data_IF_945899064880
#
_entry.id   IF_945899064880
#
_cell.length_a   1.000
_cell.length_b   1.000
_cell.length_c   1.000
_cell.angle_alpha   90.00
_cell.angle_beta   90.00
_cell.angle_gamma   90.00
#
_symmetry.space_group_name_H-M   'P 1'
#
loop_
_entity.id
_entity.type
_entity.pdbx_description
1 polymer ?
#
# COMPACT_ATOMS: atom_id res chain seq x y z
N UNK A 1 -20.79 0.32 3.42
CA UNK A 1 -19.19 0.63 4.20
C UNK A 1 -18.63 0.26 5.21
N UNK A 2 -17.77 -0.78 5.13
CA UNK A 2 -17.36 -1.69 5.96
C UNK A 2 -16.52 -0.95 7.01
N UNK A 3 -16.70 -0.49 8.36
CA UNK A 3 -16.23 0.16 9.08
C UNK A 3 -14.95 -0.57 9.22
N UNK A 4 -14.04 -0.59 8.63
CA UNK A 4 -12.28 -1.14 8.69
C UNK A 4 -11.80 -0.43 10.16
N UNK A 5 -12.55 -0.70 11.54
CA UNK A 5 -11.56 -0.25 12.60
C UNK A 5 -10.10 -0.68 12.23
N UNK A 6 -9.37 0.70 12.48
CA UNK A 6 -8.04 0.50 12.54
C UNK A 6 -7.21 -0.99 13.81
N UNK A 7 -6.34 -1.76 13.05
CA UNK A 7 -6.06 -3.13 13.57
C UNK A 7 -5.48 -2.89 14.90
N UNK A 8 -4.90 -1.52 14.92
CA UNK A 8 -4.09 -1.10 16.39
C UNK A 8 -4.96 -0.58 17.33
N UNK A 9 -5.93 -0.06 17.07
CA UNK A 9 -6.83 0.09 17.78
C UNK A 9 -7.30 -1.19 18.72
N UNK A 10 -7.83 -2.35 18.22
CA UNK A 10 -8.07 -3.35 18.82
C UNK A 10 -7.25 -4.12 19.85
N UNK A 11 -5.92 -4.00 19.15
CA UNK A 11 -4.71 -4.56 19.88
C UNK A 11 -4.67 -3.62 21.33
N UNK A 12 -5.05 -2.20 20.81
CA UNK A 12 -5.03 -1.38 22.75
C UNK A 12 -5.99 -2.03 23.25
N UNK A 13 -7.26 -1.70 23.05
CA UNK A 13 -8.08 -2.42 23.93
C UNK A 13 -8.25 -3.59 24.50
N UNK A 14 -7.54 -4.73 23.84
CA UNK A 14 -7.17 -5.84 24.05
C UNK A 14 -6.11 -6.10 25.00
N UNK A 15 -4.87 -5.30 25.15
CA UNK A 15 -4.09 -4.59 25.85
C UNK A 15 -4.24 -4.69 27.18
N UNK A 16 -5.56 -3.25 27.13
CA UNK A 16 -5.87 -2.46 28.56
C UNK A 16 -6.91 -3.67 29.26
N UNK A 17 -7.89 -4.46 28.19
CA UNK A 17 -8.62 -5.32 28.96
C UNK A 17 -7.69 -6.46 29.77
N UNK A 18 -7.16 -7.36 29.61
CA UNK A 18 -6.06 -7.94 29.67
C UNK A 18 -5.20 -7.49 31.07
N UNK A 19 -4.76 -6.26 31.06
CA UNK A 19 -4.30 -5.95 32.38
C UNK A 19 -5.39 -5.30 33.27
N UNK A 20 -6.95 -4.92 33.25
CA UNK A 20 -7.72 -4.68 33.92
C UNK A 20 -7.88 -6.43 34.38
N UNK A 21 -8.21 -7.37 33.83
CA UNK A 21 -8.74 -8.38 34.46
C UNK A 21 -7.50 -8.99 35.46
N UNK A 22 -5.88 -8.91 35.48
CA UNK A 22 -4.75 -9.30 35.75
C UNK A 22 -4.54 -8.33 37.31
N UNK A 23 -5.09 -7.53 36.76
CA UNK A 23 -5.05 -6.08 38.38
C UNK A 23 -6.23 -6.60 38.77
N UNK A 24 -7.71 -6.65 38.40
CA UNK A 24 -8.88 -7.87 39.22
C UNK A 24 -8.60 -8.71 40.08
N UNK A 25 -7.65 -9.53 39.46
CA UNK A 25 -7.28 -10.39 39.89
C UNK A 25 -6.14 -11.00 41.20
N UNK A 26 -5.53 -9.82 40.95
CA UNK A 26 -4.60 -9.78 41.91
C UNK A 26 -5.01 -8.94 43.18
N UNK A 27 -5.89 -8.28 42.84
CA UNK A 27 -6.65 -7.77 44.03
C UNK A 27 -7.41 -8.53 44.46
N UNK A 28 -8.24 -9.45 44.07
CA UNK A 28 -8.95 -11.03 44.70
C UNK A 28 -8.62 -11.42 45.37
N UNK A 29 -7.11 -11.95 45.02
CA UNK A 29 -6.09 -12.79 45.80
C UNK A 29 -6.03 -12.22 46.41
N UNK A 30 -5.59 -10.83 47.24
CA UNK A 30 -4.99 -10.35 48.24
C UNK A 30 -6.57 -10.46 49.41
N UNK A 31 -7.50 -10.43 48.80
CA UNK A 31 -8.45 -10.41 49.68
C UNK A 31 -8.59 -11.95 50.36
N UNK A 32 -8.67 -13.02 49.05
CA UNK A 32 -8.62 -14.60 49.72
C UNK A 32 -7.20 -15.02 50.88
N UNK A 33 -6.53 -14.08 50.77
CA UNK A 33 -5.47 -14.34 51.68
C UNK A 33 -6.04 -14.04 53.14
N UNK A 34 -7.00 -12.18 52.95
CA UNK A 34 -7.35 -12.00 54.31
C UNK A 34 -8.08 -12.68 54.56
N UNK A 35 -9.32 -13.16 53.99
CA UNK A 35 -10.27 -13.99 54.80
C UNK A 35 -9.79 -15.11 55.09
N UNK A 36 -8.75 -15.90 53.81
CA UNK A 36 -8.65 -17.04 55.37
C UNK A 36 -7.86 -17.07 56.27
N UNK A 37 -6.97 -15.70 56.47
CA UNK A 37 -6.59 -15.34 57.80
C UNK A 37 -7.56 -15.00 58.81
N UNK A 38 -9.13 -14.27 58.48
CA UNK A 38 -10.20 -14.15 59.07
C UNK A 38 -10.89 -15.81 59.61
N UNK A 39 -10.89 -17.06 58.95
CA UNK A 39 -11.10 -17.86 59.22
C UNK A 39 -12.90 -17.82 58.89
N UNK A 40 -12.86 -16.50 57.67
CA UNK A 40 -14.05 -16.39 56.69
C UNK A 40 -13.91 -17.55 55.46
N UNK A 41 -14.40 -18.65 56.04
CA UNK A 41 -14.22 -19.93 54.61
C UNK A 41 -16.00 -19.51 53.77
N UNK A 42 -16.76 -18.88 53.81
CA UNK A 42 -17.34 -18.63 52.38
C UNK A 42 -16.90 -17.50 51.72
N UNK A 43 -16.49 -15.79 52.16
CA UNK A 43 -16.22 -15.23 51.57
C UNK A 43 -14.85 -15.83 50.79
N UNK A 44 -13.67 -17.01 51.37
CA UNK A 44 -12.61 -17.46 50.85
C UNK A 44 -13.23 -18.18 49.44
N UNK A 45 -14.50 -18.84 49.88
CA UNK A 45 -14.61 -19.30 48.29
C UNK A 45 -15.34 -19.03 47.14
N UNK A 46 -16.13 -17.65 47.80
CA UNK A 46 -16.79 -16.60 46.82
C UNK A 46 -15.56 -15.99 46.20
N UNK A 47 -14.38 -15.42 46.58
CA UNK A 47 -13.34 -15.18 46.31
C UNK A 47 -12.71 -16.43 45.43
N UNK A 48 -12.34 -17.14 45.70
CA UNK A 48 -11.69 -18.44 44.92
C UNK A 48 -12.41 -18.84 43.79
N UNK A 49 -13.88 -19.12 43.59
CA UNK A 49 -14.32 -18.84 42.60
C UNK A 49 -14.42 -17.69 41.56
N UNK A 50 -14.09 -16.57 42.31
CA UNK A 50 -13.96 -15.37 41.16
C UNK A 50 -12.58 -15.63 40.12
N UNK A 51 -11.52 -15.79 40.70
CA UNK A 51 -10.24 -15.92 40.58
C UNK A 51 -10.20 -17.04 39.38
N UNK A 52 -11.19 -17.83 39.64
CA UNK A 52 -11.49 -19.16 38.21
C UNK A 52 -11.70 -18.82 37.23
N UNK A 53 -12.77 -18.11 37.44
CA UNK A 53 -13.81 -17.21 36.57
C UNK A 53 -13.01 -16.44 35.58
N UNK A 54 -12.26 -15.35 36.31
CA UNK A 54 -11.78 -13.82 35.72
C UNK A 54 -10.66 -15.09 34.85
N UNK A 55 -9.88 -16.38 35.33
CA UNK A 55 -8.99 -16.71 34.82
C UNK A 55 -9.27 -17.45 33.34
N UNK A 56 -10.65 -17.87 33.90
CA UNK A 56 -11.09 -18.46 32.41
C UNK A 56 -11.48 -17.49 31.47
N UNK A 57 -11.42 -16.29 31.65
CA UNK A 57 -12.15 -14.95 31.00
C UNK A 57 -10.76 -14.29 30.20
N UNK A 58 -9.20 -14.53 31.25
CA UNK A 58 -8.26 -13.66 30.65
C UNK A 58 -7.41 -15.12 29.58
N UNK A 59 -7.75 -16.74 29.85
CA UNK A 59 -7.56 -17.92 29.25
C UNK A 59 -8.36 -17.73 27.71
N UNK A 60 -9.20 -16.79 27.53
CA UNK A 60 -10.38 -16.75 26.83
C UNK A 60 -9.41 -15.77 25.98
N UNK A 61 -9.46 -14.81 26.69
CA UNK A 61 -9.36 -13.56 25.12
C UNK A 61 -7.78 -13.92 24.51
N UNK A 62 -6.87 -14.43 25.18
CA UNK A 62 -5.29 -15.15 24.92
C UNK A 62 -5.97 -15.91 23.63
N UNK A 63 -6.72 -17.38 23.76
CA UNK A 63 -6.98 -18.32 23.33
C UNK A 63 -7.47 -17.38 21.58
N UNK A 64 -8.11 -16.83 21.69
CA UNK A 64 -9.44 -15.97 20.49
C UNK A 64 -8.38 -15.04 19.92
N UNK A 65 -6.99 -14.60 20.48
CA UNK A 65 -6.41 -13.60 20.30
C UNK A 65 -6.83 -12.05 20.23
N UNK A 66 -7.98 -12.30 21.61
CA UNK A 66 -9.29 -10.99 21.53
C UNK A 66 -9.88 -10.95 20.45
N UNK A 67 -10.63 -11.88 19.92
CA UNK A 67 -11.79 -11.75 19.03
C UNK A 67 -12.88 -10.81 19.14
N UNK A 68 -13.40 -9.73 18.88
CA UNK A 68 -14.63 -9.48 19.06
C UNK A 68 -15.60 -9.85 20.08
N UNK A 69 -15.83 -11.34 19.53
CA UNK A 69 -16.50 -12.20 20.38
C UNK A 69 -16.21 -12.58 21.81
N UNK A 70 -15.08 -12.65 21.98
CA UNK A 70 -14.99 -12.88 23.34
C UNK A 70 -14.36 -12.08 24.27
N UNK A 71 -13.98 -10.73 23.24
CA UNK A 71 -13.82 -9.54 24.36
C UNK A 71 -15.55 -8.89 24.59
N UNK A 72 -16.58 -8.92 24.11
CA UNK A 72 -18.26 -8.81 24.83
C UNK A 72 -18.27 -9.90 25.40
N UNK A 73 -18.38 -11.13 25.32
CA UNK A 73 -18.51 -12.23 26.16
C UNK A 73 -17.71 -12.35 27.55
N UNK A 74 -16.47 -11.62 27.69
CA UNK A 74 -16.06 -11.55 28.98
C UNK A 74 -16.79 -10.45 29.21
N UNK A 75 -17.31 -9.05 28.84
CA UNK A 75 -18.04 -8.07 29.36
C UNK A 75 -18.94 -8.16 29.91
N UNK A 76 -19.89 -9.44 28.98
CA UNK A 76 -21.05 -10.09 29.65
C UNK A 76 -20.68 -10.41 31.05
N UNK A 77 -20.06 -11.38 31.19
CA UNK A 77 -19.38 -11.70 32.65
C UNK A 77 -19.49 -10.77 33.66
N UNK A 78 -18.67 -9.81 32.75
CA UNK A 78 -18.44 -8.83 34.17
C UNK A 78 -19.57 -8.02 34.50
N UNK A 79 -20.69 -8.02 34.04
CA UNK A 79 -21.82 -7.45 34.09
C UNK A 79 -22.78 -8.25 34.90
N UNK A 80 -22.69 -9.17 34.51
CA UNK A 80 -23.54 -10.57 35.43
C UNK A 80 -22.61 -10.82 36.73
N UNK A 81 -21.50 -10.28 37.11
CA UNK A 81 -21.01 -10.53 38.27
C UNK A 81 -21.36 -9.29 39.01
N UNK A 82 -21.65 -8.53 38.63
CA UNK A 82 -21.99 -7.23 39.47
C UNK A 82 -23.54 -7.44 39.90
N UNK A 83 -24.45 -7.48 38.51
CA UNK A 83 -25.70 -8.23 38.98
C UNK A 83 -25.64 -9.46 40.11
N UNK A 84 -24.75 -10.22 40.56
CA UNK A 84 -25.06 -10.88 41.21
C UNK A 84 -24.29 -10.58 42.60
N UNK A 85 -23.28 -9.28 42.67
CA UNK A 85 -22.82 -8.60 43.37
C UNK A 85 -23.93 -8.20 44.34
N UNK A 86 -24.75 -7.05 43.41
CA UNK A 86 -26.03 -6.48 43.97
C UNK A 86 -26.94 -7.57 44.71
N UNK A 87 -27.27 -8.74 44.04
CA UNK A 87 -28.09 -9.48 45.43
C UNK A 87 -27.91 -10.18 45.85
N UNK A 88 -26.20 -10.69 45.83
CA UNK A 88 -26.00 -11.08 47.36
C UNK A 88 -25.28 -10.70 48.19
N UNK A 89 -24.79 -8.82 48.28
CA UNK A 89 -24.31 -8.00 48.85
C UNK A 89 -24.80 -6.88 49.48
N UNK A 90 -26.28 -7.03 49.53
CA UNK A 90 -26.70 -5.93 49.91
C UNK A 90 -27.39 -4.50 49.44
N UNK A 91 -27.60 -5.11 48.25
CA UNK A 91 -27.37 -4.00 47.40
C UNK A 91 -27.00 -2.85 46.68
N UNK A 92 -26.97 -1.50 46.38
CA UNK A 92 -26.24 -0.30 45.71
C UNK A 92 -25.55 0.00 46.95
N UNK A 93 -25.76 -0.45 48.58
CA UNK A 93 -25.77 0.18 49.39
C UNK A 93 -23.75 0.19 49.57
N UNK A 94 -23.26 0.85 50.29
CA UNK A 94 -21.83 0.58 50.74
C UNK A 94 -21.04 0.65 49.59
N UNK A 95 -19.88 -0.53 49.83
CA UNK A 95 -19.14 -0.49 48.27
C UNK A 95 -19.71 -0.80 47.52
N UNK A 96 -20.57 -1.92 46.96
CA UNK A 96 -21.10 -2.32 45.72
C UNK A 96 -21.52 -0.99 44.69
N UNK A 97 -21.89 -0.03 45.23
CA UNK A 97 -22.47 1.32 44.74
C UNK A 97 -20.65 1.73 43.66
N UNK A 98 -20.08 1.65 43.90
CA UNK A 98 -18.41 2.28 43.76
C UNK A 98 -17.97 0.90 42.69
N UNK A 99 -18.69 -0.14 42.40
CA UNK A 99 -18.38 -1.48 41.65
C UNK A 99 -18.93 -0.94 40.48
N UNK A 100 -20.53 -1.26 40.64
CA UNK A 100 -20.99 0.00 39.53
C UNK A 100 -20.72 1.07 38.81
N UNK A 101 -20.53 1.98 39.49
CA UNK A 101 -19.76 3.20 39.12
C UNK A 101 -18.45 3.11 38.35
N UNK A 102 -17.52 2.19 38.73
CA UNK A 102 -16.42 1.78 38.37
C UNK A 102 -16.62 1.26 36.60
N UNK A 103 -17.15 0.40 36.77
CA UNK A 103 -17.78 -0.43 35.35
C UNK A 103 -17.89 0.51 34.43
N UNK A 104 -18.81 1.43 34.76
CA UNK A 104 -18.83 2.64 33.61
C UNK A 104 -18.06 3.48 32.96
N UNK A 105 -17.07 3.47 33.93
CA UNK A 105 -15.58 4.63 33.30
C UNK A 105 -14.83 3.48 32.56
N UNK A 106 -14.81 1.96 33.02
CA UNK A 106 -13.75 0.52 32.45
C UNK A 106 -14.93 0.65 30.96
N UNK A 107 -15.95 0.47 30.90
CA UNK A 107 -16.69 0.38 29.41
C UNK A 107 -16.14 1.57 28.51
N UNK A 108 -15.98 2.87 29.31
CA UNK A 108 -15.73 3.57 28.21
C UNK A 108 -14.34 4.01 28.15
N UNK A 109 -13.47 3.56 28.94
CA UNK A 109 -11.89 3.18 28.49
C UNK A 109 -11.83 2.11 27.05
N UNK A 110 -11.97 1.06 27.84
CA UNK A 110 -12.01 -0.39 27.06
C UNK A 110 -12.54 -0.69 25.54
N UNK A 111 -13.96 0.14 25.66
CA UNK A 111 -14.70 -0.17 23.93
C UNK A 111 -14.60 1.73 23.72
N UNK A 112 -14.69 1.56 22.03
CA UNK A 112 -14.70 2.20 21.40
C UNK A 112 -15.69 1.92 19.82
N UNK A 113 -16.46 3.43 19.52
CA UNK A 113 -17.16 3.16 18.59
C UNK A 113 -18.52 2.69 19.04
N UNK A 114 -18.96 1.61 18.38
CA UNK A 114 -20.77 1.52 18.12
C UNK A 114 -20.64 0.45 19.54
N UNK A 115 -19.79 -0.54 19.42
CA UNK A 115 -20.10 -1.50 20.75
C UNK A 115 -19.60 -0.47 22.25
N UNK A 116 -19.25 0.45 22.36
CA UNK A 116 -19.36 1.29 23.60
C UNK A 116 -20.52 2.04 23.85
N UNK A 117 -21.54 2.30 22.97
CA UNK A 117 -22.63 3.08 23.07
C UNK A 117 -23.44 1.86 22.98
N UNK A 118 -23.67 0.76 22.78
CA UNK A 118 -24.50 -0.47 22.69
C UNK A 118 -24.13 -0.93 23.98
N UNK A 119 -23.25 -1.07 24.83
CA UNK A 119 -22.98 -1.76 26.15
C UNK A 119 -23.07 -0.63 27.48
N UNK A 120 -23.04 0.83 27.12
CA UNK A 120 -23.05 2.09 27.62
C UNK A 120 -24.73 1.96 27.79
N UNK A 121 -25.57 1.54 26.90
CA UNK A 121 -26.92 1.22 26.81
C UNK A 121 -27.73 -0.15 27.89
N UNK A 122 -26.86 -1.12 27.46
CA UNK A 122 -27.34 -2.15 28.07
C UNK A 122 -27.02 -2.19 29.72
N UNK A 123 -26.10 -0.99 29.92
CA UNK A 123 -25.52 -1.09 31.66
C UNK A 123 -26.45 -0.20 31.96
N UNK A 124 -26.76 1.22 31.75
CA UNK A 124 -27.76 1.95 32.18
C UNK A 124 -29.17 1.03 31.84
N UNK A 125 -29.85 0.28 31.02
CA UNK A 125 -30.67 -0.53 31.12
C UNK A 125 -30.67 -1.38 32.72
N UNK A 126 -29.66 -2.02 32.74
CA UNK A 126 -29.57 -2.83 33.70
C UNK A 126 -29.46 -2.35 34.97
N UNK A 127 -28.68 -0.99 35.36
CA UNK A 127 -28.76 0.07 36.78
C UNK A 127 -30.39 0.32 36.57
N UNK A 128 -30.91 1.15 35.58
CA UNK A 128 -31.91 1.55 35.99
C UNK A 128 -33.09 0.31 36.57
N UNK A 129 -33.22 -1.22 36.07
CA UNK A 129 -33.38 -2.28 36.67
C UNK A 129 -33.59 -2.62 38.15
N UNK A 130 -31.78 -2.47 38.25
CA UNK A 130 -31.75 -2.69 39.41
C UNK A 130 -32.25 -1.39 40.83
N UNK A 131 -31.79 -0.63 39.95
CA UNK A 131 -32.70 0.35 41.15
C UNK A 131 -34.14 0.23 41.53
N UNK A 132 -34.75 0.18 40.18
CA UNK A 132 -35.96 -0.91 40.20
C UNK A 132 -36.26 -1.87 41.70
N UNK A 133 -35.62 -2.87 41.36
CA UNK A 133 -35.40 -3.93 42.43
C UNK A 133 -35.21 -3.12 43.68
N UNK A 134 -34.03 -2.34 43.66
CA UNK A 134 -33.93 -1.86 44.93
C UNK A 134 -35.48 -1.34 45.72
N UNK A 135 -35.90 -0.54 45.08
CA UNK A 135 -37.30 0.50 45.61
C UNK A 135 -38.44 -0.26 45.53
N UNK A 136 -38.82 -0.98 44.84
CA UNK A 136 -40.25 -1.73 44.80
C UNK A 136 -40.05 -3.37 45.63
N UNK A 137 -38.53 -4.03 45.44
CA UNK A 137 -38.44 -5.56 45.88
C UNK A 137 -37.39 -5.91 46.54
N UNK A 138 -37.17 -4.58 47.71
CA UNK A 138 -36.03 -5.08 48.73
C UNK A 138 -35.94 -6.39 49.40
N UNK A 139 -36.86 -7.15 49.49
CA UNK A 139 -36.79 -8.73 49.86
C UNK A 139 -36.02 -9.57 49.00
N UNK A 140 -35.87 -9.25 48.07
CA UNK A 140 -35.06 -10.42 47.36
C UNK A 140 -33.33 -10.27 46.98
N UNK A 141 -33.32 -9.01 48.14
CA UNK A 141 -31.98 -8.57 48.13
C UNK A 141 -31.64 -8.72 49.19
N UNK A 142 -30.43 -10.23 49.52
CA UNK A 142 -30.11 -10.81 50.48
C UNK A 142 -28.70 -9.89 50.92
N UNK A 143 -28.93 -9.28 52.83
CA UNK A 143 -28.12 -8.56 53.22
C UNK A 143 -27.26 -9.23 54.07
N UNK A 144 -25.96 -10.17 53.37
CA UNK A 144 -24.81 -10.95 53.73
C UNK A 144 -24.24 -10.37 54.17
N UNK A 145 -23.78 -9.10 54.49
CA UNK A 145 -22.67 -8.15 54.71
C UNK A 145 -22.59 -7.39 55.74
N UNK A 146 -23.65 -8.19 57.08
CA UNK A 146 -23.25 -6.87 58.04
C UNK A 146 -22.55 -6.82 58.67
N UNK A 147 -21.15 -7.65 59.10
CA UNK A 147 -20.39 -7.75 60.08
C UNK A 147 -19.39 -7.67 59.41
N UNK A 148 -18.82 -6.72 58.10
CA UNK A 148 -17.54 -6.17 57.65
C UNK A 148 -17.17 -4.92 58.33
N UNK A 149 -15.73 -5.19 58.86
CA UNK A 149 -14.89 -3.77 60.12
C UNK A 149 -15.09 -2.68 58.83
N UNK A 150 -15.84 -1.77 59.82
CA UNK A 150 -15.14 -0.79 58.44
C UNK A 150 -13.96 -0.57 58.13
N UNK A 151 -12.51 -0.63 58.55
CA UNK A 151 -11.47 -0.84 57.81
C UNK A 151 -11.26 -1.66 56.96
N UNK A 152 -11.90 -2.23 56.76
CA UNK A 152 -11.92 -3.39 55.39
C UNK A 152 -12.94 -2.77 54.03
N UNK A 153 -13.95 -2.12 55.00
CA UNK A 153 -14.28 -1.10 53.72
C UNK A 153 -13.30 -0.11 53.34
N UNK A 154 -12.61 0.80 53.83
CA UNK A 154 -11.88 1.90 53.74
C UNK A 154 -10.86 1.15 52.31
N UNK A 155 -10.02 0.19 53.40
CA UNK A 155 -9.20 -0.54 52.77
C UNK A 155 -9.51 -0.53 50.78
N UNK A 156 -10.76 -1.73 50.70
CA UNK A 156 -11.40 -1.80 49.67
C UNK A 156 -11.30 -0.82 48.72
N UNK A 157 -12.38 0.32 49.01
CA UNK A 157 -12.21 2.12 48.79
C UNK A 157 -10.97 2.02 48.04
N UNK A 158 -10.23 2.33 48.57
CA UNK A 158 -8.30 2.32 48.45
C UNK A 158 -7.71 1.47 47.15
N UNK A 159 -7.96 0.22 47.43
CA UNK A 159 -7.42 -0.74 46.39
C UNK A 159 -7.95 -0.41 44.85
N UNK A 160 -9.56 0.27 45.67
CA UNK A 160 -10.55 0.13 43.81
C UNK A 160 -9.93 1.58 43.61
N UNK A 161 -10.61 2.63 44.05
CA UNK A 161 -9.22 4.12 43.65
C UNK A 161 -8.01 3.87 42.31
N UNK A 162 -7.32 3.00 43.33
CA UNK A 162 -5.70 2.76 43.23
C UNK A 162 -6.03 1.99 42.18
N UNK A 163 -6.56 1.32 41.56
CA UNK A 163 -6.77 0.64 40.46
C UNK A 163 -7.14 0.88 39.06
N UNK A 164 -8.28 1.81 39.43
CA UNK A 164 -9.19 3.06 38.59
C UNK A 164 -8.00 3.77 38.13
N UNK A 165 -7.19 4.26 39.20
CA UNK A 165 -6.25 5.24 38.68
C UNK A 165 -4.75 4.72 37.80
N UNK A 166 -4.76 3.73 38.18
CA UNK A 166 -3.61 2.55 37.79
C UNK A 166 -3.76 2.60 36.01
N UNK A 167 -5.12 1.71 36.08
CA UNK A 167 -5.58 1.74 34.34
C UNK A 167 -5.86 2.59 34.09
N UNK A 168 -6.17 4.12 34.02
CA UNK A 168 -6.14 5.40 33.32
C UNK A 168 -5.01 5.54 33.10
N UNK A 169 -4.03 5.79 34.49
CA UNK A 169 -2.72 6.06 33.80
C UNK A 169 -2.07 4.75 32.36
N UNK A 170 -1.99 3.75 32.45
CA UNK A 170 -2.04 3.31 31.61
C UNK A 170 -2.78 3.16 30.22
N UNK A 171 -3.76 3.62 30.03
CA UNK A 171 -4.53 3.86 29.15
C UNK A 171 -3.80 5.14 28.29
N UNK A 172 -3.43 6.23 29.56
CA UNK A 172 -2.95 7.78 28.84
C UNK A 172 -0.97 7.04 28.08
N UNK A 173 -0.71 6.40 29.08
CA UNK A 173 0.44 5.84 28.59
C UNK A 173 0.41 5.38 26.90
N UNK A 174 -0.25 3.90 27.05
CA UNK A 174 -0.39 3.62 25.60
C UNK A 174 -0.75 4.37 24.62
N UNK A 175 -1.96 5.19 24.63
CA UNK A 175 -2.01 6.24 23.91
C UNK A 175 -1.42 7.37 23.22
N UNK A 176 -0.70 7.84 24.23
CA UNK A 176 0.75 8.09 23.60
C UNK A 176 1.96 7.55 22.57
N UNK A 177 1.99 6.33 22.88
CA UNK A 177 2.67 5.95 22.20
C UNK A 177 2.18 5.55 20.87
N UNK A 178 0.66 5.24 20.65
CA UNK A 178 0.18 5.02 19.60
C UNK A 178 0.15 6.23 18.90
N UNK A 179 0.00 7.95 19.79
CA UNK A 179 0.06 9.01 18.94
C UNK A 179 1.01 9.07 17.93
N UNK A 180 2.15 8.99 18.93
CA UNK A 180 3.64 8.89 18.23
C UNK A 180 3.98 8.05 16.90
N UNK A 181 3.46 6.50 17.19
CA UNK A 181 3.70 5.36 16.12
C UNK A 181 2.79 6.37 14.74
N UNK A 182 1.22 6.75 15.02
CA UNK A 182 0.64 6.96 13.89
C UNK A 182 1.34 8.79 13.49
N UNK A 183 1.89 9.31 13.96
CA UNK A 183 3.07 11.00 13.71
C UNK A 183 3.45 10.55 12.56
N UNK A 184 4.67 9.36 13.24
CA UNK A 184 5.80 8.73 12.23
C UNK A 184 5.37 7.82 11.23
N UNK A 185 4.15 6.90 10.69
CA UNK A 185 3.57 6.30 9.85
C UNK A 185 3.32 7.44 8.85
N UNK A 186 2.86 8.71 9.10
CA UNK A 186 1.92 9.39 8.55
C UNK A 186 3.30 10.36 8.01
N UNK A 187 4.50 11.11 8.37
CA UNK A 187 5.41 11.16 7.81
C UNK A 187 6.29 10.47 6.93
N UNK A 188 6.49 9.55 7.32
CA UNK A 188 6.79 8.65 6.16
C UNK A 188 6.08 8.21 5.03
N UNK A 189 4.63 8.19 5.10
CA UNK A 189 3.55 8.22 3.96
C UNK A 189 4.14 9.24 2.97
N UNK A 190 4.00 10.73 3.39
CA UNK A 190 4.44 11.88 3.15
C UNK A 190 5.47 12.21 2.49
N UNK A 191 6.50 11.29 3.04
CA UNK A 191 7.69 11.40 1.89
C UNK A 191 7.48 10.12 1.17
N UNK A 192 7.13 9.11 0.74
CA UNK A 192 6.83 8.03 0.17
C UNK A 192 5.85 8.99 -1.09
N UNK A 193 5.14 9.15 -0.79
CA UNK A 193 3.74 10.65 -1.65
C UNK A 193 5.10 11.30 -2.50
N UNK A 194 5.59 11.99 -1.88
CA UNK A 194 6.61 12.76 -2.38
C UNK A 194 7.84 12.40 -3.48
N UNK A 195 7.72 11.06 -3.20
CA UNK A 195 9.04 10.21 -4.05
C UNK A 195 8.10 9.82 -5.43
N UNK A 196 7.45 9.15 -4.70
CA UNK A 196 6.44 8.81 -6.00
C UNK A 196 5.86 9.75 -7.44
N UNK A 197 5.58 10.98 -6.15
CA UNK A 197 5.30 11.76 -7.13
C UNK A 197 6.52 12.55 -7.95
N UNK A 198 7.46 12.67 -7.57
CA UNK A 198 8.96 12.97 -8.08
C UNK A 198 9.30 12.09 -9.67
N UNK A 199 9.00 10.36 -9.09
CA UNK A 199 9.67 9.57 -10.01
C UNK A 199 7.97 9.17 -11.48
N UNK A 200 7.46 9.63 -11.06
CA UNK A 200 6.01 9.98 -12.07
C UNK A 200 6.47 11.17 -12.55
N UNK A 201 7.10 12.04 -12.61
CA UNK A 201 7.36 12.93 -13.08
C UNK A 201 8.69 13.02 -14.07
N UNK A 202 9.69 12.38 -13.56
CA UNK A 202 10.80 11.55 -14.59
C UNK A 202 10.63 10.88 -15.34
N UNK A 203 9.35 9.53 -15.23
CA UNK A 203 8.39 8.53 -15.63
C UNK A 203 8.09 9.35 -17.41
N UNK A 204 7.14 10.42 -16.85
CA UNK A 204 6.32 11.55 -17.86
C UNK A 204 7.54 11.87 -18.85
N UNK A 205 8.80 12.76 -18.27
CA UNK A 205 9.51 13.13 -19.28
C UNK A 205 10.40 12.00 -19.58
N UNK A 206 10.49 10.78 -19.55
CA UNK A 206 11.19 9.29 -20.42
C UNK A 206 10.14 9.28 -21.25
N UNK A 207 8.80 8.94 -21.05
CA UNK A 207 7.54 8.96 -21.84
C UNK A 207 7.42 9.62 -23.04
N UNK A 208 7.89 10.72 -22.57
CA UNK A 208 7.49 12.21 -23.96
C UNK A 208 8.63 12.43 -24.45
N UNK A 209 10.13 12.08 -24.11
CA UNK A 209 11.64 11.62 -25.19
C UNK A 209 11.19 10.44 -26.17
N UNK A 210 10.73 9.20 -26.03
CA UNK A 210 10.52 7.96 -26.18
C UNK A 210 9.60 8.31 -27.76
N UNK A 211 8.36 8.99 -26.92
CA UNK A 211 7.26 9.02 -28.20
C UNK A 211 7.82 10.40 -29.46
N UNK A 212 8.84 11.42 -29.02
CA UNK A 212 9.79 11.73 -30.02
C UNK A 212 10.52 10.97 -30.41
N UNK A 213 12.19 10.40 -30.22
CA UNK A 213 12.43 9.52 -30.60
C UNK A 213 11.96 8.52 -31.60
N UNK A 214 10.82 7.84 -31.42
CA UNK A 214 9.73 6.49 -31.93
C UNK A 214 9.30 7.74 -33.08
N UNK A 215 8.61 8.72 -33.21
CA UNK A 215 8.40 9.69 -34.30
C UNK A 215 9.39 9.83 -35.18
N UNK A 216 10.70 9.86 -34.66
CA UNK A 216 11.53 10.73 -35.48
C UNK A 216 12.02 9.37 -36.55
N UNK A 217 11.60 8.19 -35.46
CA UNK A 217 12.90 7.11 -36.26
C UNK A 217 11.11 6.24 -37.52
N UNK A 218 10.32 6.77 -37.05
CA UNK A 218 9.48 6.31 -38.00
C UNK A 218 9.23 7.09 -39.32
N UNK A 219 9.47 8.12 -39.33
CA UNK A 219 9.87 9.28 -40.33
C UNK A 219 11.22 8.77 -41.37
N UNK A 220 12.11 8.26 -40.59
CA UNK A 220 13.11 8.26 -41.40
C UNK A 220 13.04 6.85 -41.92
N UNK A 221 12.25 6.00 -41.21
CA UNK A 221 12.27 4.48 -41.93
C UNK A 221 10.85 4.91 -43.40
N UNK A 222 9.88 5.55 -42.86
CA UNK A 222 8.83 5.76 -43.68
C UNK A 222 9.41 6.44 -44.85
N UNK A 223 10.18 7.30 -45.24
CA UNK A 223 11.38 8.22 -46.05
C UNK A 223 12.30 6.77 -46.36
N UNK A 224 12.83 6.00 -46.23
CA UNK A 224 13.47 4.84 -46.28
C UNK A 224 13.16 3.56 -47.62
N UNK A 225 11.57 3.80 -46.66
CA UNK A 225 10.76 2.81 -47.21
C UNK A 225 10.54 3.09 -48.47
N UNK A 226 10.02 4.59 -48.67
CA UNK A 226 9.39 5.19 -49.99
C UNK A 226 10.96 4.99 -51.58
N UNK A 227 12.17 5.00 -50.50
CA UNK A 227 13.39 4.91 -51.47
C UNK A 227 13.35 3.58 -52.04
N UNK A 228 13.50 2.71 -50.96
CA UNK A 228 13.32 1.15 -51.24
C UNK A 228 12.47 1.17 -52.63
N UNK A 229 11.11 1.50 -52.49
CA UNK A 229 10.10 1.36 -53.86
C UNK A 229 10.21 2.14 -55.00
N UNK A 230 10.90 3.27 -54.92
CA UNK A 230 11.76 3.99 -56.34
C UNK A 230 12.79 3.17 -56.32
N UNK A 231 13.35 2.28 -56.26
CA UNK A 231 14.84 1.78 -56.73
C UNK A 231 14.12 -0.01 -57.04
N UNK A 232 13.17 -0.31 -56.06
CA UNK A 232 12.82 -1.12 -56.81
C UNK A 232 11.46 -1.13 -58.11
N UNK A 233 11.22 0.26 -58.13
CA UNK A 233 10.78 0.27 -59.53
C UNK A 233 11.78 0.59 -60.79
N UNK A 234 12.57 1.61 -60.13
CA UNK A 234 13.49 1.27 -61.37
C UNK A 234 14.65 0.21 -62.01
N UNK A 235 14.82 -0.59 -60.66
CA UNK A 235 15.42 -2.31 -61.03
C UNK A 235 14.33 -3.36 -62.15
N UNK A 236 13.37 -2.68 -61.65
CA UNK A 236 12.05 -3.92 -62.23
C UNK A 236 11.69 -3.30 -63.62
N UNK A 237 11.84 -1.86 -64.05
CA UNK A 237 11.48 -1.64 -65.81
C UNK A 237 12.31 -0.83 -66.01
N UNK A 238 13.54 -0.16 -66.07
CA UNK A 238 14.36 0.49 -66.12
C UNK A 238 15.66 -0.27 -66.62
N UNK A 239 16.30 -1.11 -65.95
CA UNK A 239 17.36 -2.68 -65.50
C UNK A 239 16.83 -3.52 -66.82
N UNK A 240 15.41 -3.57 -66.09
CA UNK A 240 15.26 -4.92 -66.63
C UNK A 240 14.80 -4.94 -68.21
N UNK A 241 14.24 -4.12 -68.71
CA UNK A 241 13.73 -3.65 -70.30
C UNK A 241 15.27 -4.09 -70.71
N UNK A 242 16.13 -2.71 -71.09
CA UNK A 242 17.14 -2.90 -71.75
C UNK A 242 17.92 -4.74 -71.89
N UNK A 243 18.10 -5.00 -70.71
CA UNK A 243 18.84 -6.38 -70.07
C UNK A 243 17.66 -7.78 -71.10
N UNK A 244 16.66 -7.87 -70.81
CA UNK A 244 16.25 -8.33 -71.68
C UNK A 244 15.92 -8.01 -73.06
N UNK A 245 16.27 -7.01 -73.41
CA UNK A 245 16.31 -7.13 -74.85
C UNK A 245 17.81 -7.39 -75.84
N UNK A 246 18.57 -7.07 -74.79
CA UNK A 246 19.91 -7.93 -74.73
C UNK A 246 20.10 -9.53 -75.07
N UNK A 247 19.09 -10.27 -74.25
CA UNK A 247 19.40 -11.11 -73.95
C UNK A 247 18.36 -11.90 -75.15
N UNK A 248 16.89 -11.22 -75.77
CA UNK A 248 16.48 -11.60 -76.92
C UNK A 248 17.25 -11.46 -77.86
N UNK A 249 18.47 -10.25 -78.28
CA UNK A 249 19.19 -10.37 -79.74
C UNK A 249 20.20 -11.44 -79.38
N UNK A 250 20.85 -11.59 -78.67
CA UNK A 250 21.58 -13.05 -78.21
C UNK A 250 21.11 -13.92 -78.69
N UNK A 251 19.82 -14.23 -78.08
CA UNK A 251 19.45 -15.39 -78.30
C UNK A 251 19.23 -15.59 -79.59
N UNK A 252 18.60 -14.52 -81.02
CA UNK A 252 18.69 -14.48 -82.16
C UNK A 252 19.86 -15.13 -82.73
N UNK A 253 20.90 -13.81 -82.18
CA UNK A 253 22.42 -14.52 -83.07
C UNK A 253 22.55 -15.27 -83.02
N UNK A 254 22.40 -16.35 -81.90
CA UNK A 254 22.59 -17.52 -81.59
C UNK A 254 21.68 -18.96 -82.45
N UNK A 255 20.99 -18.31 -82.96
CA UNK A 255 19.79 -19.17 -83.80
C UNK A 255 19.94 -19.38 -85.32
N UNK A 256 20.26 -17.63 -85.47
CA UNK A 256 20.73 -17.55 -87.05
C UNK A 256 22.26 -17.74 -87.45
N UNK A 257 22.72 -18.34 -86.55
CA UNK A 257 24.06 -19.21 -86.68
C UNK A 257 23.80 -20.40 -87.01
N UNK A 258 22.90 -21.17 -86.86
CA UNK A 258 22.47 -22.43 -87.42
C UNK A 258 21.24 -22.52 -89.06
N UNK A 259 21.39 -21.22 -89.24
CA UNK A 259 20.22 -21.07 -90.59
C UNK A 259 20.46 -20.38 -91.86
N UNK A 260 21.38 -21.64 -92.75
CA UNK A 260 21.42 -20.74 -94.13
C UNK A 260 21.82 -19.60 -94.51
N UNK A 261 22.91 -19.81 -95.03
CA UNK A 261 24.40 -18.88 -95.41
C UNK A 261 24.22 -17.46 -96.22
N UNK A 262 22.40 -16.92 -97.21
CA UNK A 262 22.85 -16.19 -98.17
C UNK A 262 22.71 -15.15 -97.38
N UNK A 263 22.49 -14.72 -96.23
CA UNK A 263 22.36 -13.37 -95.58
C UNK A 263 23.18 -12.57 -94.30
N UNK A 264 23.63 -13.71 -93.84
CA UNK A 264 24.05 -13.78 -92.41
C UNK A 264 24.78 -12.59 -92.21
N UNK A 265 25.42 -12.06 -92.35
CA UNK A 265 27.00 -10.83 -92.32
C UNK A 265 26.04 -9.64 -92.04
N UNK A 266 24.51 -9.41 -93.19
CA UNK A 266 23.96 -7.88 -92.96
C UNK A 266 23.22 -7.84 -91.54
N UNK A 267 22.50 -9.38 -91.27
CA UNK A 267 21.58 -9.54 -90.27
C UNK A 267 22.72 -9.27 -88.75
N UNK A 268 23.47 -10.01 -88.69
CA UNK A 268 24.51 -9.93 -87.31
C UNK A 268 24.89 -8.84 -87.46
N UNK A 269 25.28 -7.65 -88.15
CA UNK A 269 25.47 -6.35 -88.32
C UNK A 269 24.31 -5.68 -87.78
N UNK A 270 23.24 -5.74 -87.73
CA UNK A 270 22.25 -4.91 -87.37
C UNK A 270 21.95 -5.22 -85.95
N UNK A 271 21.83 -6.81 -85.70
CA UNK A 271 21.49 -7.49 -84.16
C UNK A 271 22.96 -7.06 -83.55
N UNK A 272 24.18 -6.86 -83.95
CA UNK A 272 25.09 -5.88 -83.22
C UNK A 272 24.95 -4.63 -82.77
N UNK A 273 24.05 -4.00 -83.54
CA UNK A 273 24.08 -2.32 -83.43
C UNK A 273 22.65 -2.14 -82.76
N UNK A 274 21.81 -2.42 -82.72
CA UNK A 274 20.86 -3.28 -81.83
C UNK A 274 21.14 -3.65 -80.23
N UNK A 275 22.15 -4.46 -79.89
CA UNK A 275 22.68 -4.42 -78.99
C UNK A 275 23.30 -3.95 -78.35
N UNK A 276 24.52 -3.04 -78.93
CA UNK A 276 25.01 -1.84 -78.99
C UNK A 276 24.40 -0.54 -77.92
N UNK A 277 23.11 -0.19 -78.77
CA UNK A 277 22.26 0.59 -78.78
C UNK A 277 21.39 0.52 -77.28
N UNK A 278 21.14 -1.36 -77.02
CA UNK A 278 20.50 -1.68 -75.59
C UNK A 278 21.31 -1.71 -74.72
N UNK A 279 23.05 -1.96 -74.62
CA UNK A 279 23.86 -2.03 -73.92
C UNK A 279 24.19 -0.40 -73.00
N UNK A 280 24.21 0.47 -74.56
CA UNK A 280 24.08 1.98 -73.73
C UNK A 280 22.95 2.46 -72.82
N UNK A 281 21.78 1.94 -73.40
CA UNK A 281 20.86 2.57 -72.77
C UNK A 281 20.81 1.69 -71.12
N UNK A 282 21.20 0.27 -71.01
CA UNK A 282 21.84 -0.11 -69.77
C UNK A 282 22.52 0.42 -69.06
N UNK A 283 23.72 1.24 -69.30
CA UNK A 283 24.87 1.69 -68.99
C UNK A 283 24.29 3.26 -68.45
N UNK A 284 23.83 3.74 -69.07
CA UNK A 284 22.98 5.31 -68.58
C UNK A 284 21.84 4.98 -67.55
N UNK A 285 21.08 3.58 -67.69
CA UNK A 285 20.16 3.66 -66.53
C UNK A 285 20.74 3.46 -65.19
N UNK A 286 22.24 2.19 -65.28
CA UNK A 286 23.26 2.48 -64.04
C UNK A 286 24.20 3.19 -63.55
N UNK A 287 24.38 4.21 -64.57
CA UNK A 287 25.05 5.54 -63.87
C UNK A 287 24.22 6.06 -63.13
N UNK A 288 22.38 6.26 -63.83
CA UNK A 288 21.90 7.46 -63.10
C UNK A 288 21.13 6.57 -61.55
N UNK A 289 21.60 5.60 -61.40
CA UNK A 289 21.04 4.41 -60.17
C UNK A 289 22.58 4.58 -59.02
N UNK A 290 23.93 4.97 -59.67
CA UNK A 290 25.01 5.19 -58.84
C UNK A 290 24.62 6.49 -58.59
N UNK A 291 24.55 7.45 -59.57
CA UNK A 291 24.57 9.02 -58.94
C UNK A 291 23.18 8.78 -57.59
N UNK A 292 22.15 8.40 -58.02
CA UNK A 292 21.12 8.67 -57.12
C UNK A 292 22.02 8.13 -55.58
N UNK A 293 22.50 6.74 -55.95
CA UNK A 293 23.15 6.05 -53.94
C UNK A 293 24.55 6.68 -53.94
N UNK A 294 25.39 7.42 -54.51
CA UNK A 294 25.82 8.76 -54.45
C UNK A 294 26.47 9.84 -53.66
N UNK A 295 24.58 10.50 -54.09
CA UNK A 295 24.45 11.50 -53.37
C UNK A 295 23.73 11.17 -51.89
N UNK A 296 23.15 10.17 -51.74
CA UNK A 296 22.65 9.88 -50.86
C UNK A 296 23.31 9.55 -49.31
N UNK A 297 24.55 8.67 -49.85
CA UNK A 297 25.83 8.26 -48.80
C UNK A 297 26.49 9.62 -47.98
N UNK A 298 26.20 10.38 -48.72
CA UNK A 298 26.83 11.81 -48.36
C UNK A 298 25.46 12.58 -46.72
N UNK A 299 24.05 12.43 -47.57
CA UNK A 299 23.43 12.82 -46.63
C UNK A 299 22.90 12.24 -45.37
N UNK A 300 23.43 10.70 -45.32
CA UNK A 300 23.19 9.73 -44.06
C UNK A 300 24.64 10.04 -42.97
N UNK A 301 25.44 10.43 -43.80
CA UNK A 301 26.94 10.75 -43.04
C UNK A 301 26.56 12.44 -42.31
N UNK A 302 26.04 13.21 -43.05
CA UNK A 302 25.74 14.83 -41.75
C UNK A 302 24.70 14.40 -40.98
N UNK A 303 23.82 13.86 -41.42
CA UNK A 303 22.50 13.36 -40.31
C UNK A 303 23.09 12.73 -39.29
N UNK A 304 24.15 12.30 -39.41
CA UNK A 304 24.35 11.27 -37.98
C UNK A 304 25.19 11.75 -37.22
N UNK A 305 26.11 13.17 -37.95
CA UNK A 305 27.51 13.52 -37.36
C UNK A 305 26.65 14.79 -36.24
N UNK A 306 25.40 15.41 -37.00
CA UNK A 306 24.63 16.03 -35.75
C UNK A 306 24.43 15.20 -34.29
N UNK A 307 23.72 13.76 -34.50
CA UNK A 307 23.79 13.53 -33.65
C UNK A 307 24.87 13.30 -32.07
N UNK A 308 26.05 13.55 -32.49
CA UNK A 308 26.70 13.88 -31.70
C UNK A 308 26.79 15.47 -30.94
N UNK A 309 25.53 15.76 -30.87
CA UNK A 309 24.97 16.76 -29.68
C UNK A 309 24.67 16.17 -28.48
N UNK A 310 24.44 14.79 -28.19
CA UNK A 310 24.40 14.24 -27.52
C UNK A 310 24.82 14.42 -25.63
N UNK A 311 26.79 14.82 -26.20
CA UNK A 311 27.69 14.93 -24.81
C UNK A 311 27.40 16.19 -24.44
N UNK A 312 26.92 17.57 -25.48
CA UNK A 312 25.94 18.95 -24.60
C UNK A 312 25.07 19.09 -23.77
N UNK A 313 24.46 17.70 -23.99
CA UNK A 313 22.44 17.63 -23.12
C UNK A 313 23.00 16.97 -22.08
N UNK A 314 24.06 15.74 -21.90
CA UNK A 314 24.09 15.12 -20.39
C UNK A 314 24.78 16.30 -19.92
N UNK A 315 25.87 17.00 -20.45
CA UNK A 315 26.47 17.66 -19.53
C UNK A 315 25.23 19.23 -18.74
N UNK A 316 24.44 19.68 -19.69
CA UNK A 316 23.51 20.27 -19.15
C UNK A 316 22.51 19.52 -17.78
N UNK A 317 22.21 18.14 -18.37
CA UNK A 317 21.18 17.95 -17.45
C UNK A 317 22.19 17.54 -16.00
N UNK A 318 23.33 17.39 -16.09
CA UNK A 318 24.16 16.84 -15.00
C UNK A 318 24.15 18.41 -14.03
N UNK A 319 24.28 19.47 -14.93
CA UNK A 319 24.48 20.55 -14.00
C UNK A 319 23.26 21.17 -13.73
N UNK A 320 21.82 20.75 -14.30
CA UNK A 320 20.72 21.14 -13.61
C UNK A 320 20.38 20.50 -12.65
N UNK A 321 20.72 19.10 -12.35
CA UNK A 321 20.47 18.17 -11.53
C UNK A 321 21.23 18.88 -10.18
N UNK A 322 22.76 19.25 -10.13
CA UNK A 322 23.56 19.48 -9.48
C UNK A 322 23.39 20.90 -8.52
N UNK A 323 22.44 21.73 -9.17
CA UNK A 323 21.93 22.91 -9.43
C UNK A 323 21.07 22.89 -8.47
N UNK A 324 20.16 21.80 -8.25
CA UNK A 324 19.10 21.30 -7.52
C UNK A 324 19.27 21.02 -6.14
N UNK A 325 20.31 19.99 -6.13
CA UNK A 325 20.52 19.23 -4.76
C UNK A 325 21.29 20.63 -3.74
N UNK A 326 22.19 22.09 -4.25
CA UNK A 326 22.62 22.74 -3.61
C UNK A 326 21.30 23.73 -3.46
N UNK A 327 20.27 23.63 -3.66
CA UNK A 327 19.36 24.58 -3.27
C UNK A 327 18.42 23.78 -2.31
N UNK A 328 18.40 22.62 -2.22
CA UNK A 328 18.05 21.98 -0.84
C UNK A 328 18.79 22.18 0.10
N UNK A 329 20.11 21.51 -0.11
CA UNK A 329 20.81 21.79 1.22
C UNK A 329 20.89 22.84 2.32
N UNK A 330 21.09 23.98 1.61
CA UNK A 330 20.77 25.70 1.92
C UNK A 330 19.55 25.62 2.55
N UNK A 331 18.17 25.15 1.86
CA UNK A 331 16.81 25.60 2.40
C UNK A 331 16.97 24.23 3.78
N UNK A 332 17.62 23.30 4.07
CA UNK A 332 17.48 22.70 5.32
C UNK A 332 18.40 23.40 6.58
N UNK A 333 19.45 23.70 6.05
CA UNK A 333 19.98 24.44 6.91
C UNK A 333 19.73 25.77 7.57
N UNK A 334 19.05 26.65 6.81
CA UNK A 334 18.23 27.57 7.40
C UNK A 334 17.01 27.25 7.91
N UNK A 335 16.24 26.51 7.78
CA UNK A 335 15.01 25.91 8.46
C UNK A 335 15.64 25.55 9.78
N UNK A 336 16.89 24.82 9.91
CA UNK A 336 17.32 24.35 11.18
C UNK A 336 17.23 25.38 12.01
N UNK A 337 18.71 26.59 11.58
CA UNK A 337 18.76 27.74 12.12
C UNK A 337 17.64 28.80 12.87
N UNK A 338 16.20 28.16 12.23
CA UNK A 338 15.00 29.23 12.98
C UNK A 338 14.40 28.39 13.77
N UNK A 339 14.95 27.06 14.21
CA UNK A 339 14.27 26.16 14.88
C UNK A 339 15.01 25.64 16.38
N UNK A 340 15.87 26.14 16.37
CA UNK A 340 17.35 26.35 17.60
C UNK A 340 16.85 28.07 18.08
#
# INVERSE_FOLDING_TARGET
MINRYPAHQRTLEINILLRFIVSTILIILLYLTFDLYKSSYDAALKAAVSIVVYGACYGLIIYTRGSRGSTRFVMCIFILSIIGGFFFQGGMFGINSLDMFGLIIVLLIIFSGWDRNVFVVIYFLVLGMMIFVQLYRFEWITDDGKDDTVLMNIFEIIARIGNTVYINYLYKCEFERERVRVFDVNEQLEQTSIEISAQNEVIATYNKRLEVLVEERTKDIQILNRKLIEYAFFNSHKVRGPLARILGLVYLMKRATVSSQDNYDHELVEHINMMDVCATELDDVIKTITKLLDEETKDLLETNTSISSKEDYYTLITALIAKKDDQYTGKSRTERAQTE
#
